data_IF_074319864620
#
_entry.id   IF_074319864620
#
_cell.length_a   1.000
_cell.length_b   1.000
_cell.length_c   1.000
_cell.angle_alpha   90.00
_cell.angle_beta   90.00
_cell.angle_gamma   90.00
#
_symmetry.space_group_name_H-M   'P 1'
#
loop_
_entity.id
_entity.type
_entity.pdbx_description
1 polymer ?
#
# COMPACT_ATOMS: atom_id res chain seq x y z
N UNK A 1 12.50 27.62 10.04
CA UNK A 1 10.54 28.05 10.49
C UNK A 1 9.94 27.51 9.48
N UNK A 2 8.65 27.40 9.81
CA UNK A 2 8.06 26.48 8.62
C UNK A 2 7.73 26.69 7.69
N UNK A 3 7.80 28.10 7.56
CA UNK A 3 7.81 29.48 5.96
C UNK A 3 8.96 28.31 5.17
N UNK A 4 10.23 27.96 5.26
CA UNK A 4 10.96 27.62 4.67
C UNK A 4 10.77 25.87 3.48
N UNK A 5 10.01 25.16 4.24
CA UNK A 5 9.85 24.09 3.95
C UNK A 5 9.33 24.01 2.19
N UNK A 6 7.89 24.64 2.67
CA UNK A 6 7.47 24.81 1.26
C UNK A 6 7.86 24.94 -0.19
N UNK A 7 8.76 25.76 0.47
CA UNK A 7 9.72 26.06 -1.38
C UNK A 7 11.09 25.50 -1.51
N UNK A 8 11.36 24.71 -0.46
CA UNK A 8 12.76 23.68 -0.89
C UNK A 8 11.78 22.43 -1.38
N UNK A 9 10.83 22.09 -0.52
CA UNK A 9 10.59 20.82 -1.09
C UNK A 9 8.71 20.74 -1.26
N UNK A 10 8.62 21.09 -1.93
CA UNK A 10 6.93 21.67 -2.41
C UNK A 10 6.11 20.51 -2.20
N UNK A 11 6.47 19.02 -2.82
CA UNK A 11 6.06 17.49 -2.90
C UNK A 11 6.26 17.07 -1.57
N UNK A 12 7.24 17.46 -0.79
CA UNK A 12 6.91 17.06 0.61
C UNK A 12 5.42 17.13 1.44
N UNK A 13 5.34 15.72 2.04
CA UNK A 13 3.70 15.76 3.09
C UNK A 13 4.08 16.60 4.08
N UNK A 14 5.62 16.66 4.60
CA UNK A 14 5.43 17.67 6.09
C UNK A 14 5.77 18.85 5.35
N UNK A 15 6.01 19.42 4.62
CA UNK A 15 5.86 20.82 3.89
C UNK A 15 4.87 21.37 3.84
N UNK A 16 3.62 20.37 2.75
CA UNK A 16 2.25 20.65 2.74
C UNK A 16 1.80 21.11 4.06
N UNK A 17 1.70 19.90 4.91
CA UNK A 17 1.22 20.23 6.41
C UNK A 17 1.71 21.47 7.07
N UNK A 18 2.76 21.55 6.97
CA UNK A 18 3.47 22.87 7.87
C UNK A 18 2.91 24.04 7.27
N UNK A 19 3.00 24.25 5.92
CA UNK A 19 2.51 25.75 5.18
C UNK A 19 0.95 25.71 5.64
N UNK A 20 0.29 24.75 5.88
CA UNK A 20 -1.39 24.06 5.99
C UNK A 20 -1.51 25.16 7.66
N UNK A 21 -0.55 24.80 8.41
CA UNK A 21 -0.57 25.17 9.64
C UNK A 21 -0.08 26.58 10.09
N UNK A 22 0.45 27.24 9.43
CA UNK A 22 1.42 28.28 9.37
C UNK A 22 0.01 29.77 8.53
N UNK A 23 -0.37 28.75 7.13
CA UNK A 23 -1.63 29.33 7.18
C UNK A 23 -3.19 29.83 7.77
N UNK A 24 -3.22 28.09 8.47
CA UNK A 24 -4.61 28.60 9.37
C UNK A 24 -4.30 28.67 11.09
N UNK A 25 -2.96 29.32 11.28
CA UNK A 25 -2.40 29.42 12.65
C UNK A 25 -3.60 30.61 13.62
N UNK A 26 -4.12 31.90 12.77
CA UNK A 26 -4.53 32.99 12.81
C UNK A 26 -6.23 32.65 13.34
N UNK A 27 -6.41 31.35 12.85
CA UNK A 27 -7.72 30.87 13.43
C UNK A 27 -8.45 30.42 14.50
N UNK A 28 -7.78 30.24 15.18
CA UNK A 28 -7.90 29.81 17.03
C UNK A 28 -7.58 28.35 17.05
N UNK A 29 -7.34 28.03 18.12
CA UNK A 29 -7.11 26.64 18.74
C UNK A 29 -8.32 26.31 18.32
N UNK A 30 -9.40 25.74 18.22
CA UNK A 30 -10.43 24.69 18.29
C UNK A 30 -10.58 24.60 16.75
N UNK A 31 -10.85 26.00 16.28
CA UNK A 31 -10.61 25.29 14.57
C UNK A 31 -9.57 25.37 14.12
N UNK A 32 -8.52 25.59 14.31
CA UNK A 32 -6.89 25.08 13.97
C UNK A 32 -6.76 23.16 14.35
N UNK A 33 -7.50 23.04 15.15
CA UNK A 33 -7.28 21.62 15.51
C UNK A 33 -8.37 21.08 14.85
N UNK A 34 -9.36 21.45 14.64
CA UNK A 34 -10.62 20.63 13.76
C UNK A 34 -9.87 20.38 12.18
N UNK A 35 -9.58 21.63 11.95
CA UNK A 35 -8.94 21.66 10.34
C UNK A 35 -7.59 20.54 10.18
N UNK A 36 -6.90 20.58 11.70
CA UNK A 36 -5.26 19.76 11.29
C UNK A 36 -5.95 18.44 11.34
N UNK A 37 -7.22 18.16 11.85
CA UNK A 37 -7.72 16.55 11.95
C UNK A 37 -8.12 16.27 10.23
N UNK A 38 -8.77 17.40 9.83
CA UNK A 38 -8.99 16.91 8.42
C UNK A 38 -8.06 17.14 7.59
N UNK A 39 -6.80 18.02 7.66
CA UNK A 39 -5.75 18.17 6.80
C UNK A 39 -4.97 16.24 7.19
N UNK A 40 -4.57 16.00 8.14
CA UNK A 40 -4.07 14.88 8.13
C UNK A 40 -5.32 13.47 7.55
N UNK A 41 -6.73 13.39 7.63
CA UNK A 41 -7.04 13.13 6.92
C UNK A 41 -6.61 12.40 5.45
N UNK A 42 -6.66 13.94 5.15
CA UNK A 42 -6.49 14.03 3.62
C UNK A 42 -5.14 13.78 2.98
N UNK A 43 -3.93 13.80 4.17
CA UNK A 43 -2.70 13.20 3.71
C UNK A 43 -2.72 11.94 3.85
N UNK A 44 -3.29 11.40 4.90
CA UNK A 44 -3.32 9.86 5.18
C UNK A 44 -3.67 8.90 3.66
N UNK A 45 -5.01 9.57 3.18
CA UNK A 45 -5.58 9.07 1.89
C UNK A 45 -4.66 9.56 0.94
N UNK A 46 -4.56 10.44 0.88
CA UNK A 46 -3.52 10.46 -0.29
C UNK A 46 -2.33 9.96 -0.42
N UNK A 47 -1.50 9.50 0.82
CA UNK A 47 -0.11 8.23 0.78
C UNK A 47 -1.19 6.71 0.73
N UNK A 48 -1.62 6.42 1.17
CA UNK A 48 -2.60 5.15 1.14
C UNK A 48 -2.65 4.71 -0.37
N UNK A 49 -2.96 6.24 -1.31
CA UNK A 49 -3.53 5.25 -2.69
C UNK A 49 -2.52 4.35 -3.12
N UNK A 50 -1.27 4.68 -3.25
CA UNK A 50 -0.72 3.54 -3.64
C UNK A 50 -0.51 2.17 -3.60
N UNK A 51 -0.64 2.32 -1.96
CA UNK A 51 -0.16 1.45 -1.41
C UNK A 51 -0.98 0.35 -1.29
N UNK A 52 -2.33 0.98 -1.62
CA UNK A 52 -3.92 0.28 -1.97
C UNK A 52 -3.00 -0.69 -3.05
N UNK A 53 -3.03 -0.57 -4.19
CA UNK A 53 -2.68 -1.28 -5.17
C UNK A 53 -1.66 -2.29 -5.08
N UNK A 54 -0.73 -2.32 -4.39
CA UNK A 54 0.53 -2.89 -3.85
C UNK A 54 -0.22 -4.20 -3.19
N UNK A 55 -1.18 -3.66 -1.82
CA UNK A 55 -1.55 -4.36 -1.47
C UNK A 55 -2.75 -5.79 -1.99
N UNK A 56 -3.42 -5.04 -2.78
CA UNK A 56 -4.28 -6.02 -3.92
C UNK A 56 -3.51 -6.93 -4.80
N UNK A 57 -1.90 -6.53 -5.54
CA UNK A 57 -1.63 -7.46 -6.10
C UNK A 57 -0.91 -8.35 -4.95
N UNK A 58 -0.15 -8.31 -3.60
CA UNK A 58 0.21 -8.79 -2.89
C UNK A 58 -0.79 -10.26 -2.44
N UNK A 59 -2.03 -9.70 -2.00
CA UNK A 59 -3.02 -10.84 -2.05
C UNK A 59 -3.34 -11.51 -2.56
N UNK A 60 -3.64 -11.18 -3.91
CA UNK A 60 -4.04 -12.11 -4.85
C UNK A 60 -2.96 -12.59 -5.64
N UNK A 61 -2.28 -12.34 -5.69
CA UNK A 61 -0.98 -12.94 -6.84
C UNK A 61 -0.93 -14.55 -6.59
N UNK A 62 -0.65 -14.94 -5.26
CA UNK A 62 -0.87 -16.23 -4.94
C UNK A 62 -2.37 -16.73 -5.48
N UNK A 63 -3.53 -16.61 -5.30
CA UNK A 63 -4.72 -16.96 -5.35
C UNK A 63 -4.70 -17.25 -7.25
N UNK A 64 -4.25 -16.14 -7.87
CA UNK A 64 -3.88 -16.34 -9.41
C UNK A 64 -3.04 -17.32 -9.86
N UNK A 65 -2.19 -17.36 -9.07
CA UNK A 65 -1.23 -18.87 -9.25
C UNK A 65 -1.99 -20.22 -9.01
N UNK A 66 -3.31 -19.92 -8.20
CA UNK A 66 -3.43 -21.19 -7.53
C UNK A 66 -4.33 -21.58 -8.68
N UNK A 67 -5.24 -20.53 -9.51
CA UNK A 67 -5.86 -20.66 -10.17
C UNK A 67 -5.16 -21.42 -11.23
N UNK A 68 -3.73 -21.03 -11.93
CA UNK A 68 -3.28 -21.75 -13.33
C UNK A 68 -2.81 -23.16 -12.69
N UNK A 69 -2.64 -23.34 -11.71
CA UNK A 69 -2.67 -25.07 -11.10
C UNK A 69 -3.93 -25.39 -11.15
N UNK A 70 -5.13 -25.05 -10.96
CA UNK A 70 -6.62 -25.58 -11.04
C UNK A 70 -6.97 -25.97 -12.65
N UNK A 71 -6.73 -24.66 -13.56
CA UNK A 71 -6.71 -25.13 -14.68
C UNK A 71 -5.73 -26.01 -15.58
N UNK A 72 -4.39 -25.68 -14.90
CA UNK A 72 -3.67 -27.03 -15.54
C UNK A 72 -4.09 -27.89 -15.20
N UNK A 73 -4.62 -28.69 -14.09
CA UNK A 73 -5.35 -30.08 -13.59
C UNK A 73 -6.35 -30.31 -14.26
N UNK A 74 -6.95 -29.34 -14.66
CA UNK A 74 -8.39 -29.61 -15.62
C UNK A 74 -7.61 -29.84 -16.64
N UNK A 75 -7.19 -29.57 -17.31
CA UNK A 75 -6.50 -29.37 -18.82
C UNK A 75 -5.38 -31.03 -18.79
N UNK A 76 -4.97 -31.49 -18.13
CA UNK A 76 -4.16 -32.81 -17.75
C UNK A 76 -5.00 -34.03 -17.89
N UNK A 77 -6.14 -33.54 -17.09
CA UNK A 77 -7.39 -34.69 -16.86
C UNK A 77 -8.31 -34.84 -18.45
N UNK A 78 -8.72 -33.55 -18.82
CA UNK A 78 -9.37 -33.48 -20.06
C UNK A 78 -8.34 -34.25 -21.30
N UNK A 79 -7.28 -34.26 -21.09
CA UNK A 79 -6.43 -34.27 -22.50
C UNK A 79 -6.30 -36.36 -21.99
N UNK A 80 -6.23 -36.69 -20.90
CA UNK A 80 -6.50 -37.97 -20.51
C UNK A 80 -7.62 -38.91 -20.68
N UNK A 81 -8.60 -38.31 -20.62
CA UNK A 81 -9.81 -38.54 -21.22
C UNK A 81 -10.06 -38.91 -22.88
N UNK A 82 -9.50 -37.76 -23.56
CA UNK A 82 -9.80 -37.46 -24.57
C UNK A 82 -8.96 -37.93 -25.27
N UNK A 83 -7.73 -38.14 -25.35
CA UNK A 83 -6.28 -38.73 -25.82
C UNK A 83 -6.26 -40.10 -25.56
N UNK A 84 -6.75 -40.88 -24.36
CA UNK A 84 -6.83 -41.92 -24.14
C UNK A 84 -5.92 -42.97 -23.83
N UNK A 85 -4.92 -42.98 -24.46
CA UNK A 85 -3.61 -44.06 -23.93
C UNK A 85 -2.35 -42.90 -23.51
N UNK A 86 -2.40 -41.74 -23.08
CA UNK A 86 -1.50 -40.57 -22.64
C UNK A 86 -0.98 -41.08 -21.47
N UNK A 87 -0.40 -42.11 -21.34
CA UNK A 87 -0.19 -42.03 -19.98
C UNK A 87 0.68 -41.32 -18.54
N UNK A 88 0.98 -41.90 -17.54
CA UNK A 88 1.70 -41.42 -15.91
C UNK A 88 1.95 -39.95 -16.64
N UNK A 89 3.17 -40.10 -17.75
CA UNK A 89 4.13 -39.26 -18.11
C UNK A 89 3.62 -37.97 -18.45
N UNK A 90 2.74 -37.89 -19.57
CA UNK A 90 2.01 -36.84 -20.08
C UNK A 90 1.14 -36.41 -18.66
N UNK A 91 0.58 -36.75 -17.93
CA UNK A 91 -0.07 -36.34 -17.07
C UNK A 91 1.07 -35.20 -16.10
N UNK A 92 1.92 -36.12 -15.51
CA UNK A 92 2.74 -35.71 -14.55
C UNK A 92 4.02 -34.02 -15.16
N UNK A 93 3.80 -34.67 -16.68
CA UNK A 93 4.21 -33.22 -17.42
C UNK A 93 2.94 -31.84 -17.38
N UNK A 94 1.93 -31.94 -17.49
CA UNK A 94 1.22 -31.12 -17.28
C UNK A 94 0.67 -30.85 -15.50
N UNK A 95 0.53 -31.59 -14.88
CA UNK A 95 0.59 -31.14 -13.69
C UNK A 95 1.93 -30.39 -12.99
N UNK A 96 3.30 -31.05 -13.24
CA UNK A 96 4.45 -29.81 -13.25
C UNK A 96 4.64 -28.71 -13.63
N UNK A 97 3.92 -28.30 -14.92
CA UNK A 97 3.50 -27.18 -15.45
C UNK A 97 2.92 -26.70 -14.66
N UNK A 98 1.68 -26.58 -14.32
CA UNK A 98 0.36 -26.45 -13.15
C UNK A 98 0.82 -25.45 -12.46
N UNK A 99 2.34 -26.80 -11.68
CA UNK A 99 2.38 -26.14 -10.11
C UNK A 99 3.41 -24.82 -10.57
N UNK A 100 4.24 -24.44 -11.42
CA UNK A 100 4.61 -23.54 -12.22
C UNK A 100 4.58 -22.36 -12.04
N UNK A 101 2.97 -22.09 -12.12
CA UNK A 101 1.69 -20.83 -11.97
C UNK A 101 1.71 -20.74 -10.60
N UNK A 102 1.23 -21.71 -9.83
CA UNK A 102 1.65 -21.60 -8.39
C UNK A 102 2.80 -20.55 -7.57
N UNK A 103 4.39 -21.43 -8.27
CA UNK A 103 5.33 -20.76 -7.92
C UNK A 103 5.74 -19.79 -8.33
N UNK A 104 5.06 -19.15 -9.99
CA UNK A 104 4.93 -17.63 -10.42
C UNK A 104 4.50 -17.11 -9.38
N UNK A 105 3.42 -17.02 -9.15
CA UNK A 105 2.38 -16.49 -7.94
C UNK A 105 2.81 -16.33 -6.92
N UNK A 106 3.70 -16.94 -6.46
CA UNK A 106 4.16 -16.56 -4.85
C UNK A 106 5.69 -15.90 -5.60
N UNK A 107 6.34 -16.18 -6.19
CA UNK A 107 7.37 -15.51 -6.61
C UNK A 107 7.53 -14.02 -6.57
N UNK A 108 6.20 -13.71 -7.57
CA UNK A 108 5.53 -12.10 -7.07
C UNK A 108 4.96 -11.67 -5.64
N UNK A 109 4.10 -12.46 -5.32
CA UNK A 109 3.62 -11.83 -4.10
C UNK A 109 4.50 -12.00 -3.03
N UNK A 110 5.89 -12.52 -2.62
CA UNK A 110 6.61 -12.44 -1.34
C UNK A 110 7.11 -10.97 -1.54
N UNK A 111 7.88 -10.55 -2.60
CA UNK A 111 8.25 -9.06 -2.37
C UNK A 111 7.48 -8.17 -2.64
N UNK A 112 6.05 -7.87 -3.27
CA UNK A 112 4.98 -7.18 -3.39
C UNK A 112 4.47 -7.14 -1.95
N UNK A 113 4.79 -8.28 -1.13
CA UNK A 113 4.25 -8.28 0.62
C UNK A 113 4.91 -7.50 1.42
N UNK A 114 6.46 -8.01 1.27
CA UNK A 114 7.62 -7.09 1.95
C UNK A 114 7.40 -5.54 1.65
N UNK A 115 7.34 -5.46 0.05
CA UNK A 115 7.27 -3.58 -0.32
C UNK A 115 5.85 -3.28 0.62
N UNK A 116 5.09 -3.58 0.23
CA UNK A 116 3.66 -3.07 1.19
C UNK A 116 4.20 -3.11 2.48
N UNK A 117 4.26 -4.20 3.47
CA UNK A 117 4.69 -4.10 4.47
C UNK A 117 5.48 -3.02 4.68
N UNK A 118 6.58 -3.17 4.23
CA UNK A 118 7.65 -1.60 4.20
C UNK A 118 6.76 -0.39 3.86
N UNK A 119 5.93 -0.38 3.21
CA UNK A 119 5.55 1.49 2.40
C UNK A 119 4.60 1.52 3.90
N UNK A 120 3.97 0.48 4.36
CA UNK A 120 2.89 0.57 5.46
C UNK A 120 3.58 1.56 6.70
N UNK A 121 4.69 0.49 7.14
CA UNK A 121 5.27 1.19 8.09
C UNK A 121 5.84 2.84 8.12
N UNK A 122 6.20 2.84 6.81
CA UNK A 122 7.12 4.28 6.39
C UNK A 122 5.69 5.42 6.76
N UNK A 123 4.51 4.56 6.22
CA UNK A 123 3.09 5.24 6.29
C UNK A 123 3.15 5.87 7.69
N UNK A 124 2.72 4.98 8.51
CA UNK A 124 2.18 5.39 10.12
C UNK A 124 3.39 6.37 10.59
N UNK A 125 4.55 5.95 10.48
CA UNK A 125 5.61 7.11 10.90
C UNK A 125 5.46 8.25 10.64
N UNK A 126 5.44 8.53 9.42
CA UNK A 126 5.11 10.16 8.71
C UNK A 126 3.68 10.15 9.39
N UNK A 127 2.26 9.38 9.59
CA UNK A 127 1.36 10.13 10.31
C UNK A 127 1.78 9.99 11.95
N UNK A 128 1.95 9.48 12.37
CA UNK A 128 2.62 9.88 13.74
C UNK A 128 3.31 11.18 13.69
N UNK A 129 4.38 11.38 13.09
CA UNK A 129 5.20 12.74 13.20
C UNK A 129 4.06 13.86 12.89
N UNK A 130 3.26 13.42 11.69
CA UNK A 130 2.37 15.02 11.61
C UNK A 130 1.50 15.31 12.93
N UNK A 131 1.14 13.70 13.52
CA UNK A 131 0.05 13.78 14.79
C UNK A 131 1.19 15.25 15.52
N UNK A 132 2.15 14.94 15.79
CA UNK A 132 3.31 15.53 16.75
C UNK A 132 3.07 16.82 16.59
N UNK A 133 3.53 16.90 15.08
CA UNK A 133 3.65 18.60 14.31
C UNK A 133 2.33 19.08 14.40
N UNK A 134 1.21 18.66 14.68
CA UNK A 134 -0.43 18.96 14.64
C UNK A 134 -0.34 19.64 16.25
N UNK A 135 0.06 18.93 17.42
CA UNK A 135 -0.07 18.89 18.81
C UNK A 135 1.32 20.12 19.47
N UNK A 136 2.23 19.92 18.63
CA UNK A 136 3.52 21.29 18.87
C UNK A 136 3.03 22.64 18.62
N UNK A 137 2.25 22.52 17.73
CA UNK A 137 1.56 23.73 17.16
C UNK A 137 0.24 24.22 17.78
N UNK A 138 -0.38 23.00 18.05
CA UNK A 138 -1.61 23.77 19.16
C UNK A 138 -1.42 24.20 20.34
N UNK A 139 0.12 23.71 20.91
CA UNK A 139 0.54 23.72 21.96
C UNK A 139 0.90 25.41 21.87
N UNK A 140 1.83 25.62 20.44
CA UNK A 140 2.22 27.05 20.48
C UNK A 140 1.32 28.28 20.31
N UNK A 141 0.47 28.26 19.78
CA UNK A 141 -1.17 28.75 19.66
C UNK A 141 -1.88 28.91 20.54
N UNK A 142 -1.46 28.18 21.63
CA UNK A 142 -2.61 28.04 23.07
C UNK A 142 -1.92 28.64 23.71
N UNK A 143 -0.30 28.65 23.91
CA UNK A 143 0.91 29.10 24.56
C UNK A 143 1.22 31.65 24.40
N UNK A 144 0.93 31.45 22.94
CA UNK A 144 0.88 32.62 22.88
C UNK A 144 -0.35 33.67 23.04
N UNK A 145 -1.90 32.89 23.32
CA UNK A 145 -2.53 33.68 24.41
C UNK A 145 -2.68 33.67 25.35
#
# INVERSE_FOLDING_TARGET
>A
GFGRYPEQYPESVYARFASFIAEHASSGEAALSHMMEGKLIEERMFLEKRIVILSYLGKNAPFIGLLGTVLGIIKAFYNLGTLGNTGAEVVMRSISTALLATACGLLIAIPVVMLNNYFSRRLKGIMMSLEIMAKEALACVTRNK
#
